data_IF_247593471089
#
_entry.id   IF_247593471089
#
_cell.length_a   1.000
_cell.length_b   1.000
_cell.length_c   1.000
_cell.angle_alpha   90.00
_cell.angle_beta   90.00
_cell.angle_gamma   90.00
#
_symmetry.space_group_name_H-M   'P 1'
#
loop_
_entity.id
_entity.type
_entity.pdbx_description
1 polymer ?
#
# COMPACT_ATOMS: atom_id res chain seq x y z
N UNK A 1 -7.57 5.31 -26.43
CA UNK A 1 -6.16 5.55 -26.51
C UNK A 1 -5.21 6.18 -25.42
N UNK A 2 -4.35 5.34 -24.74
CA UNK A 2 -3.49 6.24 -23.53
C UNK A 2 -2.92 8.05 -24.60
N UNK A 3 -2.52 8.74 -22.78
CA UNK A 3 -1.41 9.87 -23.78
C UNK A 3 0.15 9.23 -22.85
N UNK A 4 0.90 8.93 -23.64
CA UNK A 4 2.23 8.52 -23.61
C UNK A 4 3.01 9.02 -23.54
N UNK A 5 2.65 10.82 -23.96
CA UNK A 5 3.60 12.28 -23.69
C UNK A 5 4.04 12.21 -22.19
N UNK A 6 2.21 12.84 -21.94
CA UNK A 6 1.38 12.63 -20.34
C UNK A 6 2.19 11.69 -19.53
N UNK A 7 2.04 10.43 -19.97
CA UNK A 7 2.40 9.10 -18.96
C UNK A 7 3.85 8.79 -18.58
N UNK A 8 5.06 9.91 -19.28
CA UNK A 8 6.41 10.00 -19.98
C UNK A 8 6.68 10.76 -18.98
N UNK A 9 6.31 11.52 -19.03
CA UNK A 9 6.63 12.97 -17.82
C UNK A 9 6.25 12.66 -16.79
N UNK A 10 4.95 12.22 -16.70
CA UNK A 10 4.97 11.88 -15.24
C UNK A 10 5.97 10.54 -14.33
N UNK A 11 6.20 9.66 -14.87
CA UNK A 11 7.05 8.59 -14.41
C UNK A 11 8.55 9.53 -13.69
N UNK A 12 9.09 10.83 -14.42
CA UNK A 12 9.92 11.27 -13.94
C UNK A 12 9.66 11.81 -12.97
N UNK A 13 8.53 12.32 -12.35
CA UNK A 13 8.44 12.83 -10.81
C UNK A 13 9.41 11.67 -9.73
N UNK A 14 9.75 12.70 -9.24
CA UNK A 14 11.11 12.10 -7.95
C UNK A 14 10.77 11.36 -7.56
N UNK A 15 9.39 11.01 -6.47
CA UNK A 15 8.73 9.91 -5.76
C UNK A 15 9.07 8.41 -6.69
N UNK A 16 8.89 8.47 -7.80
CA UNK A 16 9.02 7.06 -8.13
C UNK A 16 10.48 6.60 -8.15
N UNK A 17 11.85 7.29 -7.99
CA UNK A 17 13.05 7.43 -8.03
C UNK A 17 13.42 7.01 -6.69
N UNK A 18 13.04 7.46 -5.74
CA UNK A 18 12.88 7.42 -4.14
C UNK A 18 12.72 5.83 -3.76
N UNK A 19 14.37 5.69 -3.20
CA UNK A 19 14.37 4.53 -2.15
C UNK A 19 13.41 4.05 -1.12
N UNK A 20 13.09 2.76 -0.51
CA UNK A 20 12.08 2.67 0.92
C UNK A 20 13.25 3.32 1.86
N UNK A 21 12.52 3.66 3.10
CA UNK A 21 11.08 4.12 3.34
C UNK A 21 10.41 5.20 3.09
N UNK A 22 9.29 4.77 2.02
CA UNK A 22 8.59 6.41 1.10
C UNK A 22 7.01 5.60 1.88
N UNK A 23 6.25 6.58 1.92
CA UNK A 23 4.93 6.58 1.64
C UNK A 23 4.61 7.83 0.90
N UNK A 24 3.15 7.74 0.80
CA UNK A 24 2.36 9.05 -0.07
C UNK A 24 1.06 8.66 0.12
N UNK A 25 0.03 9.96 -0.18
CA UNK A 25 -1.41 9.96 -0.74
C UNK A 25 -1.87 10.87 -1.32
N UNK A 26 -3.43 11.61 -1.19
CA UNK A 26 -3.69 12.48 -1.93
C UNK A 26 -2.81 13.88 -2.01
N UNK A 27 -1.57 14.43 -0.90
CA UNK A 27 -0.70 15.24 -0.63
C UNK A 27 -0.04 15.03 -1.84
N UNK A 28 0.70 14.34 -2.50
CA UNK A 28 0.96 13.96 -4.03
C UNK A 28 0.51 13.73 -4.59
N UNK A 29 -0.39 12.88 -4.97
CA UNK A 29 -1.36 12.57 -6.16
C UNK A 29 -2.98 12.65 -5.68
N UNK A 30 -2.91 14.12 -6.69
CA UNK A 30 -3.55 14.91 -6.21
C UNK A 30 -4.78 15.17 -8.23
N UNK A 31 -5.72 16.19 -8.22
CA UNK A 31 -6.55 16.08 -9.13
C UNK A 31 -5.73 17.04 -10.33
N UNK A 32 -4.10 16.96 -10.09
CA UNK A 32 -3.48 17.83 -11.12
C UNK A 32 -2.56 16.49 -11.72
N UNK A 33 -2.86 15.01 -11.35
CA UNK A 33 -2.27 13.97 -11.91
C UNK A 33 -3.50 13.63 -12.73
N UNK A 34 -4.47 14.01 -13.07
CA UNK A 34 -5.62 13.91 -14.32
C UNK A 34 -5.36 14.18 -15.12
N UNK A 35 -4.48 13.27 -16.46
CA UNK A 35 -4.76 13.42 -17.71
C UNK A 35 -6.16 14.17 -18.13
N UNK A 36 -5.74 15.19 -19.76
CA UNK A 36 -6.85 15.54 -20.52
C UNK A 36 -7.27 14.31 -21.26
N UNK A 37 -8.98 14.39 -21.69
CA UNK A 37 -8.76 13.55 -22.84
C UNK A 37 -10.48 12.59 -22.69
N UNK A 38 -11.10 12.00 -23.28
CA UNK A 38 -11.99 11.12 -23.14
C UNK A 38 -11.73 10.52 -21.41
N UNK A 39 -12.93 10.00 -20.90
CA UNK A 39 -12.92 8.93 -19.62
C UNK A 39 -12.08 7.59 -19.86
N UNK A 40 -12.69 7.22 -21.04
CA UNK A 40 -11.45 6.03 -21.39
C UNK A 40 -10.26 5.92 -21.26
N UNK A 41 -9.62 7.57 -22.30
CA UNK A 41 -7.97 7.71 -22.34
C UNK A 41 -7.69 7.94 -21.03
N UNK A 42 -8.35 8.59 -20.39
CA UNK A 42 -7.85 8.94 -18.94
C UNK A 42 -7.55 7.49 -18.14
N UNK A 43 -8.39 7.00 -17.71
CA UNK A 43 -8.66 5.34 -17.02
C UNK A 43 -7.45 4.83 -17.43
N UNK A 44 -7.30 4.74 -19.28
CA UNK A 44 -6.30 3.95 -19.97
C UNK A 44 -4.86 4.23 -19.48
N UNK A 45 -4.61 5.62 -19.31
CA UNK A 45 -3.65 6.35 -18.94
C UNK A 45 -2.89 6.74 -17.77
N UNK A 46 -4.03 5.94 -16.82
CA UNK A 46 -3.54 6.21 -15.22
C UNK A 46 -3.07 4.91 -15.08
N UNK A 47 -4.26 3.72 -15.77
CA UNK A 47 -3.57 2.67 -15.13
C UNK A 47 -2.43 1.93 -16.21
N UNK A 48 -1.94 2.68 -16.94
CA UNK A 48 -0.48 2.40 -17.09
C UNK A 48 0.89 2.99 -16.48
N UNK A 49 0.12 4.13 -15.84
CA UNK A 49 1.00 4.82 -14.86
C UNK A 49 1.03 3.97 -13.42
N UNK A 50 0.20 3.66 -13.04
CA UNK A 50 0.02 2.49 -12.02
C UNK A 50 0.62 1.36 -12.22
N UNK A 51 0.83 0.83 -13.26
CA UNK A 51 1.63 -0.77 -13.65
C UNK A 51 2.79 -0.34 -14.11
N UNK A 52 3.29 0.54 -14.32
CA UNK A 52 4.51 1.10 -14.71
C UNK A 52 5.24 1.33 -13.60
N UNK A 53 4.89 2.06 -12.97
CA UNK A 53 5.57 2.53 -11.11
C UNK A 53 5.70 1.31 -10.56
N UNK A 54 4.64 -0.08 -10.31
CA UNK A 54 4.69 -1.11 -9.66
C UNK A 54 5.76 -2.14 -10.20
N UNK A 55 5.49 -1.78 -11.47
CA UNK A 55 6.50 -3.40 -12.15
C UNK A 55 8.15 -2.46 -11.96
N UNK A 56 7.99 -1.35 -11.94
CA UNK A 56 9.71 -0.95 -11.55
C UNK A 56 9.91 -0.71 -9.96
N UNK A 57 9.21 -0.48 -9.74
CA UNK A 57 9.50 -0.61 -8.15
C UNK A 57 9.85 -2.36 -7.56
N UNK A 58 9.00 -3.52 -8.67
CA UNK A 58 8.64 -4.78 -7.82
C UNK A 58 10.37 -5.16 -8.98
N UNK A 59 10.70 -4.61 -9.88
CA UNK A 59 12.06 -5.05 -10.62
C UNK A 59 13.34 -4.57 -9.36
N UNK A 60 13.01 -3.06 -8.36
CA UNK A 60 13.84 -2.70 -7.98
C UNK A 60 13.83 -3.81 -6.56
N UNK A 61 13.19 -4.33 -6.31
CA UNK A 61 13.40 -5.02 -4.92
C UNK A 61 13.87 -6.51 -5.23
N UNK A 62 14.62 -6.92 -6.65
CA UNK A 62 15.35 -7.72 -7.06
C UNK A 62 14.52 -9.20 -7.04
N UNK A 63 14.74 -10.26 -7.40
CA UNK A 63 14.36 -11.38 -7.92
C UNK A 63 13.06 -11.79 -6.66
N UNK A 64 11.73 -11.72 -7.15
CA UNK A 64 10.89 -11.82 -6.43
C UNK A 64 10.08 -13.32 -7.07
N UNK A 65 9.45 -14.45 -5.96
CA UNK A 65 9.06 -15.55 -6.26
C UNK A 65 7.14 -15.18 -6.69
N UNK A 66 7.06 -14.47 -5.62
CA UNK A 66 5.39 -14.53 -5.96
C UNK A 66 4.99 -12.98 -5.50
N UNK A 67 3.82 -12.57 -6.26
CA UNK A 67 3.20 -11.49 -5.97
C UNK A 67 1.96 -11.63 -5.24
N UNK A 68 1.78 -11.21 -4.10
CA UNK A 68 0.42 -10.98 -3.73
C UNK A 68 -0.50 -10.14 -3.30
N UNK A 69 -1.40 -9.45 -4.11
CA UNK A 69 -2.38 -8.58 -4.00
C UNK A 69 -3.76 -8.63 -3.21
N UNK A 70 -3.79 -7.25 -2.65
CA UNK A 70 -5.60 -7.24 -1.78
C UNK A 70 -5.82 -6.08 -2.27
N UNK A 71 -6.91 -5.58 -1.76
CA UNK A 71 -7.75 -4.50 -2.07
C UNK A 71 -8.48 -4.88 -3.57
N UNK A 72 -9.19 -3.41 -3.82
CA UNK A 72 -10.10 -3.07 -4.66
C UNK A 72 -9.44 -3.47 -6.19
N UNK A 73 -8.30 -3.23 -5.94
CA UNK A 73 -7.30 -3.29 -7.10
C UNK A 73 -7.07 -5.08 -7.86
N UNK A 74 -7.29 -5.80 -7.24
CA UNK A 74 -7.54 -6.74 -7.78
C UNK A 74 -8.77 -6.85 -8.56
N UNK A 75 -9.51 -6.55 -8.36
CA UNK A 75 -10.93 -6.55 -9.01
C UNK A 75 -10.81 -5.98 -10.36
N UNK A 76 -9.85 -5.36 -10.85
CA UNK A 76 -9.74 -4.22 -11.83
C UNK A 76 -9.03 -5.54 -13.04
N UNK A 77 -9.75 -6.23 -13.87
CA UNK A 77 -8.70 -6.80 -14.46
C UNK A 77 -7.84 -6.57 -15.70
N UNK A 78 -8.38 -6.09 -16.24
CA UNK A 78 -7.39 -4.76 -17.18
C UNK A 78 -6.47 -3.74 -15.93
N UNK A 79 -6.26 -3.68 -15.21
CA UNK A 79 -5.05 -3.34 -14.90
C UNK A 79 -3.99 -4.09 -14.33
N UNK A 80 -4.45 -5.25 -13.67
CA UNK A 80 -3.76 -6.30 -13.39
C UNK A 80 -3.04 -7.27 -14.70
N UNK A 81 -3.52 -7.32 -15.57
CA UNK A 81 -3.03 -7.44 -17.30
C UNK A 81 -2.04 -6.92 -17.39
N UNK A 82 -1.85 -5.12 -17.30
CA UNK A 82 -0.86 -4.34 -16.90
C UNK A 82 0.42 -4.27 -16.16
N UNK A 83 -0.37 -5.16 -15.27
CA UNK A 83 1.07 -4.62 -14.02
C UNK A 83 1.81 -6.55 -14.01
N UNK A 84 0.97 -7.43 -14.36
CA UNK A 84 1.68 -8.33 -14.83
C UNK A 84 2.51 -8.65 -16.08
N UNK A 85 2.22 -7.69 -17.34
CA UNK A 85 3.12 -7.35 -18.33
C UNK A 85 4.60 -6.62 -18.01
N UNK A 86 3.80 -5.56 -16.76
CA UNK A 86 5.07 -4.34 -16.66
C UNK A 86 6.46 -5.64 -15.69
N UNK A 87 5.64 -5.73 -14.91
CA UNK A 87 6.36 -6.72 -13.63
C UNK A 87 7.41 -7.66 -14.08
N UNK A 88 6.65 -8.74 -15.36
CA UNK A 88 7.20 -9.91 -15.79
C UNK A 88 6.78 -11.26 -14.19
N UNK A 89 5.70 -10.96 -13.74
CA UNK A 89 5.42 -12.24 -13.39
C UNK A 89 3.80 -11.99 -12.55
N UNK A 90 3.33 -13.13 -12.43
CA UNK A 90 2.27 -13.42 -12.51
C UNK A 90 1.67 -12.59 -11.28
N UNK A 91 0.18 -12.21 -10.86
CA UNK A 91 -0.31 -11.18 -9.19
C UNK A 91 -1.54 -12.69 -9.37
N UNK A 92 -1.10 -13.08 -7.86
CA UNK A 92 -2.28 -13.98 -6.80
C UNK A 92 -2.95 -13.26 -6.22
N UNK A 93 -3.74 -12.74 -5.70
CA UNK A 93 -5.32 -12.34 -4.19
C UNK A 93 -4.31 -13.14 -3.14
N UNK A 94 -4.32 -12.29 -2.44
CA UNK A 94 -4.10 -12.79 -0.81
C UNK A 94 -4.92 -14.54 -0.55
N UNK A 95 -6.05 -14.22 -0.79
CA UNK A 95 -7.22 -15.01 -0.96
C UNK A 95 -6.48 -16.44 -0.54
N UNK A 96 -5.29 -16.82 -1.69
CA UNK A 96 -4.42 -17.82 -2.17
C UNK A 96 -3.86 -18.26 -1.27
N UNK A 97 -3.26 -16.79 0.09
CA UNK A 97 -2.77 -17.19 0.99
C UNK A 97 -3.37 -17.46 2.62
N UNK A 98 -4.38 -17.65 1.96
CA UNK A 98 -5.41 -17.69 3.20
C UNK A 98 -6.07 -16.36 3.96
N UNK A 99 -5.70 -15.30 3.50
CA UNK A 99 -6.07 -13.57 3.62
C UNK A 99 -6.86 -12.94 2.95
N UNK A 100 -8.30 -13.09 3.07
CA UNK A 100 -9.24 -11.94 2.04
C UNK A 100 -8.95 -10.94 2.20
N UNK A 101 -8.91 -11.23 0.34
CA UNK A 101 -8.47 -10.21 -0.43
C UNK A 101 -9.20 -8.28 0.40
N UNK A 102 -10.07 -8.51 0.35
CA UNK A 102 -11.27 -7.82 1.02
C UNK A 102 -11.18 -7.37 2.71
N UNK A 103 -10.56 -7.97 3.39
CA UNK A 103 -10.51 -8.02 4.80
C UNK A 103 -9.16 -7.94 5.30
N UNK A 104 -7.72 -7.96 4.49
CA UNK A 104 -6.64 -7.72 4.65
C UNK A 104 -6.07 -6.54 5.17
N UNK A 105 -6.74 -5.17 5.05
CA UNK A 105 -6.43 -3.89 6.02
C UNK A 105 -6.98 -4.10 7.49
N UNK A 106 -8.42 -4.42 7.81
CA UNK A 106 -8.62 -4.53 8.37
C UNK A 106 -8.28 -5.53 9.56
N UNK A 107 -7.71 -6.92 8.83
CA UNK A 107 -6.86 -7.64 9.82
C UNK A 107 -5.93 -7.54 9.96
N UNK A 108 -4.74 -6.33 9.43
CA UNK A 108 -4.17 -5.61 9.85
C UNK A 108 -3.83 -4.88 11.09
N UNK A 109 -5.04 -3.98 10.91
CA UNK A 109 -5.60 -3.49 12.36
C UNK A 109 -5.84 -4.30 13.89
N UNK A 110 -6.67 -4.93 13.65
CA UNK A 110 -6.93 -6.16 14.40
C UNK A 110 -5.09 -6.52 15.51
N UNK A 111 -4.52 -7.31 14.17
CA UNK A 111 -3.32 -7.50 14.63
C UNK A 111 -2.51 -6.27 15.01
N UNK A 112 -2.59 -5.18 14.56
CA UNK A 112 -1.92 -3.82 15.65
C UNK A 112 -2.37 -3.93 16.73
N UNK A 113 -3.93 -3.94 17.11
CA UNK A 113 -4.58 -3.70 18.80
C UNK A 113 -4.51 -4.73 19.16
N UNK A 114 -3.90 -5.92 18.81
CA UNK A 114 -3.58 -7.12 19.45
C UNK A 114 -2.40 -6.80 19.80
N UNK A 115 -1.05 -6.52 18.70
CA UNK A 115 0.36 -6.15 19.48
C UNK A 115 0.69 -5.09 20.18
N UNK A 116 -0.18 -4.12 20.34
CA UNK A 116 -0.75 -2.60 21.35
C UNK A 116 -0.91 -3.64 22.90
N UNK A 117 -1.67 -4.66 22.65
CA UNK A 117 -1.84 -5.10 24.10
C UNK A 117 -1.21 -5.53 24.49
N UNK A 118 -0.03 -6.52 24.00
CA UNK A 118 1.19 -7.48 24.15
C UNK A 118 2.22 -6.56 24.14
N UNK A 119 2.24 -5.58 23.55
CA UNK A 119 3.32 -4.10 24.28
C UNK A 119 4.37 -4.79 23.06
N UNK A 120 3.93 -5.47 21.95
CA UNK A 120 5.09 -5.40 20.83
C UNK A 120 4.72 -4.00 19.60
N UNK A 121 6.26 -3.94 19.52
CA UNK A 121 7.00 -3.19 18.75
C UNK A 121 6.15 -3.51 17.39
N UNK A 122 5.74 -2.32 16.89
CA UNK A 122 5.06 -3.11 15.01
C UNK A 122 4.94 -1.96 14.21
N UNK A 123 6.28 -0.75 13.98
CA UNK A 123 6.48 -0.22 12.78
C UNK A 123 7.82 -0.45 12.11
N UNK A 124 7.51 -1.98 11.56
CA UNK A 124 9.00 -2.21 11.13
C UNK A 124 9.61 -2.16 9.76
N UNK A 125 8.38 -1.01 9.25
CA UNK A 125 8.83 -0.77 7.53
C UNK A 125 9.02 0.81 7.34
N UNK A 126 9.06 1.71 8.51
CA UNK A 126 8.76 3.43 8.49
C UNK A 126 10.35 3.95 8.55
N UNK A 127 11.40 2.94 8.54
CA UNK A 127 12.95 3.69 9.31
C UNK A 127 12.57 4.17 10.30
N UNK A 128 11.91 4.23 11.51
CA UNK A 128 12.00 4.90 12.51
C UNK A 128 12.16 3.93 13.84
N UNK A 129 12.76 3.98 15.18
CA UNK A 129 12.94 3.48 16.04
C UNK A 129 11.25 1.93 16.53
N UNK A 130 12.08 1.08 17.09
CA UNK A 130 10.72 0.36 17.28
C UNK A 130 10.11 0.48 18.05
N UNK A 131 8.70 0.61 18.37
CA UNK A 131 7.85 1.50 19.05
C UNK A 131 6.42 0.75 19.09
N UNK A 132 5.63 0.71 20.12
CA UNK A 132 4.40 0.59 20.38
C UNK A 132 3.23 1.26 19.76
N UNK A 133 2.59 0.95 18.74
CA UNK A 133 1.44 1.47 18.29
C UNK A 133 -0.10 1.84 18.57
N UNK A 134 -0.43 2.65 18.17
CA UNK A 134 -1.56 2.53 19.05
C UNK A 134 -2.20 3.29 20.08
N UNK A 135 -3.36 3.80 20.46
CA UNK A 135 -4.02 4.52 22.07
C UNK A 135 -5.01 3.57 22.50
N UNK A 136 -5.41 2.91 23.62
CA UNK A 136 -5.70 2.30 23.99
C UNK A 136 -7.04 3.45 25.01
N UNK A 137 -8.12 3.15 24.23
CA UNK A 137 -9.64 3.72 24.71
C UNK A 137 -10.69 2.68 25.51
N UNK A 138 -10.44 2.85 26.53
CA UNK A 138 -11.58 1.90 27.27
C UNK A 138 -12.83 2.33 27.06
N UNK A 139 -13.49 1.03 27.11
CA UNK A 139 -15.05 1.73 26.76
C UNK A 139 -16.25 1.66 27.70
N UNK A 140 -15.16 2.12 28.70
CA UNK A 140 -16.25 2.76 29.98
C UNK A 140 -15.31 3.17 31.26
N UNK A 141 -15.31 3.34 32.19
CA UNK A 141 -14.88 3.85 33.51
C UNK A 141 -13.86 3.22 33.93
N UNK A 142 -12.29 3.72 33.70
CA UNK A 142 -11.10 2.17 34.05
C UNK A 142 -11.29 2.42 34.99
N UNK A 143 -11.48 1.66 35.99
CA UNK A 143 -10.73 1.09 37.15
C UNK A 143 -9.58 1.06 36.81
N UNK A 144 -8.55 2.29 37.41
CA UNK A 144 -7.35 2.16 37.17
C UNK A 144 -7.07 1.53 38.66
N UNK A 145 -5.93 0.35 38.70
CA UNK A 145 -5.73 -0.45 39.94
C UNK A 145 -4.78 0.53 40.55
N UNK A 146 -4.87 0.50 41.79
CA UNK A 146 -3.66 1.63 42.14
C UNK A 146 -2.48 1.31 42.37
N UNK A 147 -1.63 2.22 41.58
CA UNK A 147 -0.59 2.27 41.40
C UNK A 147 0.14 1.77 42.68
N UNK A 148 0.80 0.56 41.86
CA UNK A 148 1.72 0.04 43.00
C UNK A 148 2.83 0.78 43.11
N UNK A 149 3.15 1.55 44.51
CA UNK A 149 4.19 2.43 44.45
C UNK A 149 5.50 1.63 44.43
N UNK A 150 6.57 1.57 43.91
CA UNK A 150 7.71 1.28 44.58
C UNK A 150 8.12 1.43 45.73
N UNK A 151 8.21 0.36 46.47
CA UNK A 151 8.98 0.21 47.21
C UNK A 151 10.48 0.03 47.11
#
# INVERSE_FOLDING_TARGET
RPDLAWLTARLRHPYFAQPPPKSTGRELFDAGWIPRGSAPDVLATLARLTAASLGSALFALGPVDDVYVGGGGWKNRFLIELIEEHAGIPLRPTDDAGVPSDAREAAAFALLAWAHHRRIPANIATGGRPAILGKLSPAGPVFLPPSRRAR
#
